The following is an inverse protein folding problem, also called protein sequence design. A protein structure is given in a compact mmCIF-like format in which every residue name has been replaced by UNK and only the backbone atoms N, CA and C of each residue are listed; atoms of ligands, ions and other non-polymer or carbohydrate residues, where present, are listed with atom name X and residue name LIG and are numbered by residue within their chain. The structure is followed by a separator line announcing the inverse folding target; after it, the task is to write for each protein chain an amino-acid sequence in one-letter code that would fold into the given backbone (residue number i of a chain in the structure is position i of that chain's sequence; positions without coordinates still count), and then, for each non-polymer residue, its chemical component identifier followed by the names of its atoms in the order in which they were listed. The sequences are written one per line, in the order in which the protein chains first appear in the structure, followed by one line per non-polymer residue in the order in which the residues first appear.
data_IF_389943505553
#
_entry.id   IF_389943505553
#
_cell.length_a   1.000
_cell.length_b   1.000
_cell.length_c   1.000
_cell.angle_alpha   90.00
_cell.angle_beta   90.00
_cell.angle_gamma   90.00
#
_symmetry.space_group_name_H-M   'P 1'
#
loop_
_entity.id
_entity.type
_entity.pdbx_description
1 polymer ?
#
# COMPACT_ATOMS: atom_id res chain seq x y z
N UNK A 1 -18.37 -25.52 -53.72
CA UNK A 1 -19.00 -24.54 -52.54
C UNK A 1 -17.34 -25.28 -51.52
N UNK A 2 -16.65 -24.02 -51.23
CA UNK A 2 -15.48 -23.98 -50.47
C UNK A 2 -16.17 -23.37 -49.01
N UNK A 3 -15.90 -24.62 -47.84
CA UNK A 3 -16.23 -23.42 -47.07
C UNK A 3 -15.10 -22.66 -45.85
N UNK A 4 -15.00 -21.38 -45.45
CA UNK A 4 -14.44 -20.54 -45.18
C UNK A 4 -14.38 -20.91 -44.27
N UNK A 5 -13.37 -21.30 -43.19
CA UNK A 5 -13.06 -21.46 -41.67
C UNK A 5 -12.65 -19.84 -41.44
N UNK A 6 -13.42 -19.26 -40.60
CA UNK A 6 -12.94 -18.15 -39.93
C UNK A 6 -11.67 -18.98 -38.87
N UNK A 7 -10.40 -18.60 -38.75
CA UNK A 7 -9.44 -18.83 -37.91
C UNK A 7 -9.85 -16.88 -37.29
N UNK A 8 -10.51 -17.54 -35.84
CA UNK A 8 -10.54 -16.79 -34.45
C UNK A 8 -9.31 -17.01 -34.17
N UNK A 9 -8.48 -15.71 -34.22
CA UNK A 9 -7.28 -15.60 -33.24
C UNK A 9 -7.39 -14.85 -32.44
N UNK A 10 -7.28 -15.81 -31.18
CA UNK A 10 -7.14 -16.04 -29.61
C UNK A 10 -6.22 -14.68 -29.74
N UNK A 11 -6.10 -13.66 -28.87
CA UNK A 11 -5.13 -12.58 -28.70
C UNK A 11 -4.09 -13.66 -27.52
N UNK A 12 -2.89 -13.30 -27.71
CA UNK A 12 -1.85 -13.93 -26.47
C UNK A 12 -2.08 -13.50 -25.49
N UNK A 13 -2.40 -14.51 -24.08
CA UNK A 13 -2.50 -14.06 -23.09
C UNK A 13 -1.06 -13.51 -22.36
N UNK A 14 -0.80 -12.19 -22.07
CA UNK A 14 0.06 -11.78 -21.83
C UNK A 14 0.46 -11.99 -20.35
N UNK A 15 -0.15 -12.98 -19.84
CA UNK A 15 0.16 -12.94 -18.38
C UNK A 15 1.18 -14.46 -18.14
N UNK A 16 2.04 -14.30 -18.20
CA UNK A 16 2.85 -15.60 -17.96
C UNK A 16 4.51 -14.68 -17.33
N UNK A 17 4.41 -15.60 -16.17
CA UNK A 17 5.64 -15.90 -14.92
C UNK A 17 6.32 -14.79 -14.64
N UNK A 18 5.89 -13.66 -14.94
CA UNK A 18 6.53 -12.41 -14.01
C UNK A 18 5.60 -11.40 -13.37
N UNK A 19 4.74 -11.56 -13.17
CA UNK A 19 3.60 -10.87 -12.17
C UNK A 19 3.70 -11.66 -10.67
N UNK A 20 4.39 -12.70 -10.14
CA UNK A 20 4.92 -12.75 -9.18
C UNK A 20 6.22 -12.52 -8.41
N UNK A 21 7.28 -11.92 -9.50
CA UNK A 21 8.40 -11.35 -9.08
C UNK A 21 8.46 -9.92 -8.67
N UNK A 22 7.31 -9.56 -8.48
CA UNK A 22 7.49 -8.23 -7.81
C UNK A 22 6.77 -8.08 -6.53
N UNK A 23 7.24 -8.71 -5.48
CA UNK A 23 6.58 -9.16 -3.84
C UNK A 23 7.77 -8.47 -2.87
N UNK A 24 6.99 -8.34 -1.40
CA UNK A 24 8.50 -8.33 -0.36
C UNK A 24 7.10 -9.42 0.52
N UNK A 25 8.29 -10.27 0.89
CA UNK A 25 8.33 -11.25 2.02
C UNK A 25 8.39 -10.91 3.07
N UNK A 26 7.61 -11.15 4.04
CA UNK A 26 7.44 -10.35 5.47
C UNK A 26 7.01 -11.35 6.49
N UNK A 27 7.60 -12.20 7.57
CA UNK A 27 6.30 -12.70 8.28
C UNK A 27 5.62 -13.98 7.69
N UNK A 28 5.85 -14.68 6.66
CA UNK A 28 5.11 -15.35 6.09
C UNK A 28 3.67 -14.35 5.53
N UNK A 29 3.75 -13.15 4.74
CA UNK A 29 3.04 -12.18 4.39
C UNK A 29 3.77 -12.05 3.05
N UNK A 30 3.33 -12.34 1.59
CA UNK A 30 3.62 -11.85 0.32
C UNK A 30 3.10 -10.23 -0.43
N UNK A 31 3.50 -9.17 0.04
CA UNK A 31 3.27 -8.15 -0.49
C UNK A 31 3.41 -7.51 -1.72
N UNK A 32 2.30 -7.27 -2.53
CA UNK A 32 2.67 -7.05 -4.22
C UNK A 32 3.27 -5.30 -3.63
N UNK A 33 4.58 -5.06 -4.31
CA UNK A 33 5.60 -3.99 -4.00
C UNK A 33 4.70 -2.42 -4.60
N UNK A 34 3.71 -2.89 -5.38
CA UNK A 34 2.83 -1.43 -6.20
C UNK A 34 1.31 -2.05 -6.19
N UNK A 35 0.81 -1.08 -5.35
CA UNK A 35 -0.47 -1.10 -5.14
C UNK A 35 -1.06 0.22 -5.35
N UNK A 36 -2.69 0.41 -5.71
CA UNK A 36 -3.16 1.31 -5.74
C UNK A 36 -4.05 2.21 -3.90
N UNK A 37 -3.16 3.15 -3.82
CA UNK A 37 -4.24 3.95 -2.61
C UNK A 37 -5.06 4.32 -3.13
N UNK A 38 -6.51 4.21 -2.20
CA UNK A 38 -7.53 5.05 -2.15
C UNK A 38 -8.30 6.10 -1.70
N UNK A 39 -6.91 6.50 -0.85
CA UNK A 39 -7.49 8.28 -0.61
C UNK A 39 -7.82 9.33 -1.23
N UNK A 40 -9.25 9.59 -0.62
CA UNK A 40 -10.03 10.44 -1.43
C UNK A 40 -10.56 9.94 -2.99
N UNK A 41 -10.14 8.90 -3.10
CA UNK A 41 -11.49 8.51 -4.02
C UNK A 41 -12.67 8.27 -3.62
N UNK A 42 -13.77 8.37 -4.10
CA UNK A 42 -15.21 8.94 -4.03
C UNK A 42 -16.19 7.81 -5.23
N UNK A 43 -16.99 6.95 -4.79
CA UNK A 43 -18.24 6.85 -5.71
C UNK A 43 -17.70 5.79 -6.65
N UNK A 44 -18.41 6.22 -8.17
CA UNK A 44 -17.89 5.54 -9.13
C UNK A 44 -16.75 5.98 -9.79
N UNK A 45 -16.32 6.99 -9.47
CA UNK A 45 -14.45 6.99 -9.71
C UNK A 45 -13.75 6.00 -9.05
N UNK A 46 -13.80 5.94 -7.37
CA UNK A 46 -13.15 4.63 -6.92
C UNK A 46 -13.47 3.63 -7.49
N UNK A 47 -14.69 3.23 -8.10
CA UNK A 47 -15.05 1.71 -8.37
C UNK A 47 -14.40 1.59 -9.68
N UNK A 48 -13.90 2.47 -10.38
CA UNK A 48 -13.93 2.28 -11.80
C UNK A 48 -12.22 2.52 -11.85
N UNK A 49 -11.75 3.30 -10.69
CA UNK A 49 -10.37 2.75 -10.47
C UNK A 49 -9.60 1.76 -10.54
N UNK A 50 -10.53 1.14 -8.77
CA UNK A 50 -9.98 0.10 -8.71
C UNK A 50 -9.68 -0.94 -9.72
N UNK A 51 -11.32 -1.37 -10.41
CA UNK A 51 -11.53 -2.51 -11.71
C UNK A 51 -10.45 -2.19 -13.14
N UNK A 52 -9.61 -0.73 -13.33
CA UNK A 52 -9.19 -0.56 -14.15
C UNK A 52 -7.18 -1.08 -13.63
N UNK A 53 -7.29 -0.82 -11.93
CA UNK A 53 -6.20 -1.02 -12.12
C UNK A 53 -5.66 -2.51 -11.60
N UNK A 54 -7.09 -3.51 -11.11
CA UNK A 54 -6.76 -4.70 -11.32
C UNK A 54 -6.59 -5.30 -12.71
N UNK A 55 -7.14 -4.92 -13.71
CA UNK A 55 -7.25 -5.11 -15.30
C UNK A 55 -5.60 -4.67 -16.06
N UNK A 56 -5.56 -3.71 -15.44
CA UNK A 56 -3.75 -3.71 -15.47
C UNK A 56 -2.83 -4.31 -15.50
N UNK A 57 -3.64 -5.49 -13.90
CA UNK A 57 -2.73 -5.93 -13.39
C UNK A 57 -1.66 -6.20 -12.08
N UNK A 58 -2.04 -4.56 -11.07
CA UNK A 58 -2.29 -4.57 -9.42
C UNK A 58 -3.13 -5.32 -9.27
N UNK A 59 -2.08 -6.15 -7.81
CA UNK A 59 -3.06 -7.03 -7.09
C UNK A 59 -2.79 -6.70 -5.71
N UNK A 60 -2.79 -5.30 -5.41
CA UNK A 60 -2.68 -5.21 -4.26
C UNK A 60 -3.69 -3.50 -4.26
N UNK A 61 -5.03 -3.15 -3.42
CA UNK A 61 -5.84 -2.59 -3.62
C UNK A 61 -5.68 -1.91 -1.53
N UNK A 62 -4.97 -0.59 -1.68
CA UNK A 62 -5.43 -0.12 -0.06
C UNK A 62 -6.28 1.09 0.17
N UNK A 63 -7.41 0.14 1.14
CA UNK A 63 -8.21 1.62 1.91
C UNK A 63 -7.95 1.78 3.27
N UNK A 64 -9.38 2.33 3.33
CA UNK A 64 -9.33 2.19 5.03
C UNK A 64 -11.09 2.38 5.65
N UNK A 65 -11.40 2.80 6.23
CA UNK A 65 -12.85 2.26 7.66
C UNK A 65 -13.15 3.88 7.33
N UNK A 66 -12.37 4.96 7.66
CA UNK A 66 -12.04 6.41 7.51
C UNK A 66 -12.36 6.99 5.96
N UNK A 67 -11.78 6.23 5.00
CA UNK A 67 -12.41 6.83 3.61
C UNK A 67 -13.23 7.08 3.77
N UNK A 68 -14.37 6.22 3.50
CA UNK A 68 -15.76 6.28 3.00
C UNK A 68 -15.94 5.38 1.73
N UNK A 69 -14.98 4.75 1.38
CA UNK A 69 -14.78 4.30 0.16
C UNK A 69 -15.23 2.78 -0.11
N UNK A 70 -15.18 2.24 0.72
CA UNK A 70 -14.80 0.35 1.16
C UNK A 70 -16.40 -0.12 0.03
N UNK A 71 -17.25 0.50 0.08
CA UNK A 71 -18.03 -0.06 -0.89
C UNK A 71 -18.13 -0.05 -1.80
N UNK A 72 -17.19 1.15 -2.67
CA UNK A 72 -16.73 1.32 -3.82
C UNK A 72 -15.68 0.67 -4.36
N UNK A 73 -14.54 0.12 -3.59
CA UNK A 73 -13.63 -0.46 -3.63
C UNK A 73 -13.83 -1.76 -3.64
N UNK A 74 -15.45 -2.09 -3.41
CA UNK A 74 -15.49 -3.42 -3.13
C UNK A 74 -16.86 -3.68 -4.48
N UNK A 75 -17.31 -2.64 -4.95
CA UNK A 75 -17.59 -2.85 -6.52
C UNK A 75 -16.79 -2.69 -7.64
N UNK A 76 -15.79 -2.04 -7.53
CA UNK A 76 -14.63 -2.36 -8.40
C UNK A 76 -13.77 -3.76 -8.36
N UNK A 77 -13.75 -4.03 -7.12
CA UNK A 77 -13.25 -5.79 -6.91
C UNK A 77 -14.18 -6.75 -8.08
N UNK A 78 -14.97 -6.62 -7.75
CA UNK A 78 -16.04 -7.46 -8.15
C UNK A 78 -16.43 -7.17 -9.50
N UNK A 79 -16.00 -5.79 -9.77
CA UNK A 79 -15.99 -5.40 -11.46
C UNK A 79 -15.13 -5.84 -12.52
N UNK A 80 -13.91 -5.69 -12.01
CA UNK A 80 -12.51 -6.04 -12.46
C UNK A 80 -13.34 -7.94 -12.86
N UNK A 81 -13.66 -8.56 -12.36
CA UNK A 81 -13.64 -10.22 -12.59
C UNK A 81 -11.91 -10.88 -12.30
N UNK A 82 -11.46 -10.35 -11.42
CA UNK A 82 -10.19 -10.90 -11.02
C UNK A 82 -10.55 -11.69 -9.77
N UNK A 83 -9.98 -12.90 -9.77
CA UNK A 83 -10.08 -14.02 -8.36
C UNK A 83 -10.03 -13.58 -7.42
N UNK A 84 -10.56 -13.22 -6.32
CA UNK A 84 -10.78 -12.63 -4.70
C UNK A 84 -9.29 -13.20 -4.08
N UNK A 85 -8.74 -14.35 -4.49
CA UNK A 85 -7.20 -14.75 -4.12
C UNK A 85 -5.89 -14.53 -4.76
N UNK A 86 -6.09 -13.92 -6.19
CA UNK A 86 -5.18 -12.85 -6.50
C UNK A 86 -4.94 -11.38 -6.18
N UNK A 87 -5.67 -10.80 -5.28
CA UNK A 87 -5.51 -9.77 -4.98
C UNK A 87 -5.85 -9.44 -3.45
N UNK A 88 -4.38 -8.97 -3.39
CA UNK A 88 -3.90 -8.89 -1.80
C UNK A 88 -4.74 -7.12 -1.57
N UNK A 89 -6.12 -7.23 -0.10
CA UNK A 89 -6.66 -6.26 0.27
C UNK A 89 -5.88 -5.82 1.53
N UNK A 90 -6.01 -4.41 1.60
CA UNK A 90 -5.61 -3.61 2.81
C UNK A 90 -6.45 -2.95 3.54
N UNK A 91 -7.52 -2.96 4.60
CA UNK A 91 -7.85 -2.06 5.13
C UNK A 91 -7.83 -2.03 6.36
N UNK A 92 -8.28 -0.48 7.02
CA UNK A 92 -7.32 0.17 8.60
C UNK A 92 -8.55 0.35 9.23
N UNK A 93 -8.14 0.12 10.96
CA UNK A 93 -9.24 0.34 11.58
C UNK A 93 -8.98 1.98 11.95
N UNK A 94 -9.69 3.03 12.04
CA UNK A 94 -9.34 4.34 12.58
C UNK A 94 -9.28 4.66 14.32
N UNK A 95 -8.55 5.82 14.65
CA UNK A 95 -7.93 5.83 16.20
C UNK A 95 -9.34 5.94 16.83
N UNK A 96 -10.28 6.15 16.60
CA UNK A 96 -12.11 6.25 17.87
C UNK A 96 -12.27 5.05 17.74
N UNK A 97 -11.84 4.13 16.93
CA UNK A 97 -12.29 3.01 17.02
C UNK A 97 -11.61 1.72 17.92
N UNK A 98 -10.53 2.43 18.06
CA UNK A 98 -9.05 1.15 18.97
C UNK A 98 -9.13 0.13 20.26
N UNK A 99 -10.71 0.38 20.79
CA UNK A 99 -10.98 -0.02 21.85
C UNK A 99 -11.21 -1.63 21.80
N UNK A 100 -11.21 -2.76 22.07
CA UNK A 100 -10.98 -4.21 21.55
C UNK A 100 -12.92 -4.39 21.14
N UNK A 101 -14.09 -3.83 21.50
CA UNK A 101 -15.14 -3.92 21.48
C UNK A 101 -15.56 -2.99 19.88
N UNK A 102 -15.16 -2.18 20.09
CA UNK A 102 -15.43 -1.23 18.44
C UNK A 102 -14.10 -1.61 17.52
N UNK A 103 -12.97 -2.12 17.89
CA UNK A 103 -12.24 -2.60 16.66
C UNK A 103 -12.99 -3.82 16.48
N UNK A 104 -13.45 -4.63 16.66
CA UNK A 104 -14.23 -5.99 16.16
C UNK A 104 -15.01 -5.53 15.24
N UNK A 105 -15.81 -4.19 15.83
CA UNK A 105 -17.19 -4.00 14.89
C UNK A 105 -16.64 -3.21 13.75
N UNK A 106 -15.83 -2.05 13.68
CA UNK A 106 -15.18 -1.47 12.81
C UNK A 106 -14.55 -2.40 11.46
N UNK A 107 -13.81 -3.29 11.93
CA UNK A 107 -13.43 -4.62 11.24
C UNK A 107 -14.78 -5.26 10.32
N UNK A 108 -15.68 -5.55 11.12
CA UNK A 108 -17.08 -6.13 10.64
C UNK A 108 -17.72 -5.43 9.81
N UNK A 109 -17.70 -4.26 9.81
CA UNK A 109 -18.05 -3.15 9.13
C UNK A 109 -17.57 -3.21 7.98
N UNK A 110 -15.88 -3.14 7.99
CA UNK A 110 -15.63 -2.88 6.59
C UNK A 110 -15.43 -4.23 5.59
N UNK A 111 -15.34 -5.49 6.42
CA UNK A 111 -15.71 -6.25 5.82
C UNK A 111 -17.08 -6.47 4.95
N UNK A 112 -18.05 -6.09 5.58
CA UNK A 112 -19.44 -6.26 5.20
C UNK A 112 -19.36 -5.09 4.13
N UNK A 113 -19.25 -3.87 3.80
CA UNK A 113 -18.70 -2.86 2.72
C UNK A 113 -17.94 -3.32 1.59
N UNK A 114 -16.78 -3.77 2.13
CA UNK A 114 -16.51 -5.01 0.72
C UNK A 114 -16.94 -5.66 -0.04
N UNK A 115 -17.66 -6.36 0.76
CA UNK A 115 -18.45 -7.37 0.71
C UNK A 115 -17.47 -8.55 0.42
N UNK A 116 -16.74 -8.81 1.59
CA UNK A 116 -15.49 -9.99 1.39
C UNK A 116 -15.63 -10.69 3.11
N UNK A 117 -15.41 -12.00 2.99
CA UNK A 117 -15.23 -12.67 3.99
C UNK A 117 -14.21 -12.25 4.98
N UNK A 118 -12.83 -11.62 4.02
CA UNK A 118 -11.55 -11.28 5.02
C UNK A 118 -10.77 -10.16 3.90
N UNK A 119 -10.39 -9.43 5.12
CA UNK A 119 -9.19 -8.89 4.38
C UNK A 119 -7.64 -9.74 4.25
N UNK A 120 -6.67 -9.55 3.47
CA UNK A 120 -5.35 -10.02 3.09
C UNK A 120 -4.65 -9.09 4.62
N UNK A 121 -4.65 -7.41 4.46
CA UNK A 121 -4.06 -7.40 5.40
C UNK A 121 -4.78 -6.11 6.34
N UNK A 122 -5.03 -6.33 7.86
CA UNK A 122 -5.92 -5.37 8.23
C UNK A 122 -4.39 -4.50 9.85
N UNK A 123 -4.93 -3.50 9.45
CA UNK A 123 -3.91 -2.29 10.00
C UNK A 123 -4.87 -1.64 11.36
N UNK A 124 -4.11 -0.95 12.27
CA UNK A 124 -4.05 -0.26 13.24
C UNK A 124 -3.93 1.33 12.20
N UNK A 125 -5.10 2.09 11.80
CA UNK A 125 -4.48 3.67 11.23
C UNK A 125 -3.46 4.58 11.71
N UNK A 126 -4.21 4.70 13.07
CA UNK A 126 -3.34 5.32 13.94
C UNK A 126 -3.07 5.36 14.67
N UNK A 127 -2.05 5.02 16.00
CA UNK A 127 -1.88 4.84 17.47
C UNK A 127 -2.51 5.99 18.08
N UNK A 128 -3.30 5.53 18.80
CA UNK A 128 -4.21 6.58 20.34
C UNK A 128 -3.68 6.40 21.39
N UNK A 129 -3.10 7.54 21.87
CA UNK A 129 -2.29 7.40 23.40
C UNK A 129 -3.32 7.01 24.67
N UNK A 130 -4.45 7.69 24.23
CA UNK A 130 -5.92 7.72 25.12
C UNK A 130 -6.42 6.22 25.36
N UNK A 131 -5.88 5.15 24.84
CA UNK A 131 -5.99 3.64 24.78
C UNK A 131 -4.80 2.92 25.05
N UNK A 132 -5.12 2.00 25.88
CA UNK A 132 -3.78 1.06 26.09
C UNK A 132 -3.38 0.14 24.83
N UNK A 133 -2.10 0.06 24.47
CA UNK A 133 -1.91 -0.56 23.23
C UNK A 133 -2.27 -1.61 22.86
N UNK A 134 -1.70 -2.57 24.14
CA UNK A 134 -1.62 -4.12 24.36
C UNK A 134 -3.52 -4.02 24.33
N UNK A 135 -4.41 -3.44 24.31
CA UNK A 135 -5.60 -3.71 24.34
C UNK A 135 -6.01 -3.53 22.09
N UNK A 136 -5.45 -2.60 22.14
CA UNK A 136 -5.11 -2.37 20.78
C UNK A 136 -4.72 -3.69 20.33
N UNK A 137 -3.67 -3.84 20.17
CA UNK A 137 -2.85 -5.00 19.69
C UNK A 137 -3.40 -6.53 20.23
N UNK A 138 -4.18 -6.68 20.95
CA UNK A 138 -4.76 -8.01 21.50
C UNK A 138 -6.00 -7.99 20.58
N UNK A 139 -6.55 -7.01 20.45
CA UNK A 139 -7.65 -6.76 19.46
C UNK A 139 -7.27 -7.59 18.29
N UNK A 140 -6.37 -6.48 17.45
CA UNK A 140 -5.69 -6.67 15.84
C UNK A 140 -5.47 -8.59 16.06
N UNK A 141 -4.87 -8.93 16.78
CA UNK A 141 -4.42 -10.08 16.71
C UNK A 141 -5.44 -11.16 16.43
N UNK A 142 -6.56 -10.83 18.00
CA UNK A 142 -8.36 -11.64 17.48
C UNK A 142 -8.71 -11.79 16.09
N UNK A 143 -8.76 -10.88 15.72
CA UNK A 143 -9.13 -10.40 13.92
C UNK A 143 -8.47 -11.31 13.11
N UNK A 144 -7.57 -11.99 13.28
CA UNK A 144 -6.54 -12.46 12.78
C UNK A 144 -6.95 -13.78 12.91
N UNK A 145 -6.81 -14.43 14.27
CA UNK A 145 -7.17 -15.43 14.92
C UNK A 145 -8.58 -16.01 14.13
N UNK A 146 -9.52 -15.14 14.15
CA UNK A 146 -10.33 -14.90 14.05
C UNK A 146 -10.92 -15.36 12.34
N UNK A 147 -9.63 -15.32 11.63
CA UNK A 147 -9.84 -15.38 10.39
C UNK A 147 -10.59 -14.03 9.47
N UNK A 148 -10.52 -13.11 9.70
CA UNK A 148 -11.31 -11.89 9.60
C UNK A 148 -10.13 -10.90 8.80
N UNK A 149 -8.85 -11.16 8.86
CA UNK A 149 -7.56 -11.06 8.42
C UNK A 149 -6.42 -11.95 8.16
N UNK A 150 -6.27 -12.00 7.15
CA UNK A 150 -5.22 -12.87 6.87
C UNK A 150 -3.56 -12.88 7.64
N UNK A 151 -3.57 -11.84 7.36
CA UNK A 151 -2.32 -10.83 7.98
C UNK A 151 -2.55 -9.67 8.75
N UNK A 152 -2.26 -8.79 9.93
CA UNK A 152 -1.87 -7.70 10.86
C UNK A 152 -0.72 -7.00 10.46
N UNK A 153 -0.88 -6.07 10.64
CA UNK A 153 0.17 -4.77 11.00
C UNK A 153 -0.37 -3.23 11.10
N UNK A 154 0.38 -2.51 11.36
CA UNK A 154 0.37 -1.43 12.18
C UNK A 154 0.33 -0.08 10.86
N UNK A 155 0.14 1.27 11.55
CA UNK A 155 0.35 2.51 10.48
C UNK A 155 0.82 3.63 11.36
N UNK A 156 1.34 4.35 10.92
CA UNK A 156 2.06 5.51 11.50
C UNK A 156 2.66 5.15 13.11
N UNK A 157 3.05 4.35 13.08
CA UNK A 157 3.88 3.85 14.45
C UNK A 157 5.10 4.23 14.31
N UNK A 158 5.54 5.03 15.19
CA UNK A 158 7.13 5.24 15.38
C UNK A 158 7.98 4.27 15.63
N UNK A 159 9.62 4.45 16.08
CA UNK A 159 10.28 3.35 16.38
C UNK A 159 9.98 3.21 17.38
N UNK A 160 9.44 3.42 18.71
CA UNK A 160 9.02 3.04 20.03
C UNK A 160 8.26 2.43 20.13
N UNK A 161 6.86 2.56 18.90
CA UNK A 161 5.72 2.36 18.99
C UNK A 161 5.91 0.75 18.22
N UNK A 162 6.81 0.68 17.12
CA UNK A 162 6.74 -0.49 16.65
C UNK A 162 7.65 -1.58 17.53
N UNK A 163 8.39 -0.80 18.47
CA UNK A 163 9.38 -2.22 19.33
C UNK A 163 8.00 -2.35 20.71
N UNK A 164 7.11 -1.85 20.83
CA UNK A 164 6.19 -1.92 21.78
C UNK A 164 5.33 -3.05 20.91
N UNK A 165 4.82 -2.79 20.22
CA UNK A 165 3.77 -3.13 19.24
C UNK A 165 3.89 -5.17 19.08
N UNK A 166 5.46 -4.90 18.51
CA UNK A 166 5.73 -6.63 18.11
C UNK A 166 6.32 -7.06 19.63
N UNK A 167 6.56 -6.61 20.95
CA UNK A 167 6.51 -7.21 22.13
C UNK A 167 4.90 -7.69 22.57
N UNK A 168 4.46 -6.91 22.53
CA UNK A 168 2.66 -7.13 23.02
C UNK A 168 2.02 -8.12 22.17
N UNK A 169 2.41 -8.20 20.55
CA UNK A 169 1.82 -8.72 19.85
C UNK A 169 2.17 -10.43 19.56
N UNK A 170 0.87 -11.15 19.94
CA UNK A 170 0.69 -12.51 20.07
C UNK A 170 0.91 -13.23 18.68
N UNK A 171 0.81 -12.31 17.70
CA UNK A 171 0.18 -12.88 16.11
C UNK A 171 1.65 -12.30 15.64
N UNK A 172 2.12 -13.14 14.33
CA UNK A 172 2.86 -11.81 13.70
C UNK A 172 2.54 -10.82 12.84
N UNK A 173 3.01 -9.45 13.34
CA UNK A 173 2.98 -8.31 12.78
C UNK A 173 3.34 -7.83 11.46
N UNK A 174 3.44 -7.95 9.89
CA UNK A 174 3.71 -7.72 8.73
C UNK A 174 4.25 -6.69 8.61
N UNK A 175 3.64 -5.67 8.48
CA UNK A 175 3.73 -4.24 8.27
C UNK A 175 3.35 -3.13 8.91
N UNK A 176 4.64 -1.89 8.75
CA UNK A 176 4.16 -0.79 8.91
C UNK A 176 4.17 0.15 7.66
N UNK A 177 2.66 1.03 7.60
CA UNK A 177 2.56 1.85 6.92
C UNK A 177 2.64 3.06 7.30
N UNK A 178 3.69 3.54 6.64
CA UNK A 178 3.99 5.08 7.41
C UNK A 178 3.92 5.87 5.77
N UNK A 179 4.11 7.53 6.37
CA UNK A 179 4.62 8.37 5.11
C UNK A 179 6.02 8.43 4.84
N UNK A 180 6.06 8.09 3.47
CA UNK A 180 7.76 7.51 3.51
C UNK A 180 7.74 7.94 1.45
N UNK A 181 8.87 9.08 1.43
CA UNK A 181 8.98 9.38 0.04
C UNK A 181 10.58 10.34 -0.34
N UNK A 182 10.60 10.68 -1.20
CA UNK A 182 12.71 10.82 -1.15
C UNK A 182 12.71 12.27 -0.55
N UNK A 183 11.66 12.89 -0.01
CA UNK A 183 11.71 14.53 0.79
C UNK A 183 11.78 14.29 2.66
N UNK A 184 11.63 13.21 2.48
CA UNK A 184 11.54 12.29 4.33
C UNK A 184 12.21 11.16 4.22
N UNK A 185 13.10 11.56 5.45
CA UNK A 185 14.01 10.19 5.77
C UNK A 185 13.18 9.85 7.17
N UNK A 186 13.40 8.33 6.48
CA UNK A 186 12.14 7.21 7.41
C UNK A 186 13.48 6.50 7.75
N UNK A 187 14.42 6.60 7.78
CA UNK A 187 15.76 5.72 8.13
C UNK A 187 15.61 5.13 9.31
N UNK A 188 15.54 5.69 10.45
CA UNK A 188 15.17 5.16 12.01
C UNK A 188 14.00 4.20 11.86
N UNK A 189 12.70 4.15 11.74
CA UNK A 189 11.21 4.24 11.55
C UNK A 189 11.72 2.69 10.59
N UNK A 190 12.52 2.88 9.21
CA UNK A 190 12.49 1.61 8.36
C UNK A 190 13.43 0.10 8.99
N UNK A 191 14.60 0.94 9.68
CA UNK A 191 15.54 0.10 10.58
C UNK A 191 14.61 -0.25 11.50
N UNK A 192 13.81 0.18 12.18
CA UNK A 192 12.80 -0.67 13.19
C UNK A 192 12.01 -1.67 13.05
N UNK A 193 11.52 -1.50 11.51
CA UNK A 193 10.44 -2.36 11.18
C UNK A 193 11.51 -3.46 10.46
N UNK A 194 12.57 -3.31 9.78
CA UNK A 194 13.40 -4.74 9.82
C UNK A 194 14.00 -5.42 10.78
N UNK A 195 14.35 -4.57 11.95
CA UNK A 195 14.32 -5.46 13.24
C UNK A 195 13.83 -6.54 13.78
N UNK A 196 12.07 -6.40 13.17
CA UNK A 196 11.45 -7.28 13.82
C UNK A 196 10.21 -7.89 12.39
N UNK A 197 11.21 -7.77 11.17
CA UNK A 197 10.96 -8.63 10.31
C UNK A 197 9.56 -7.79 9.40
N UNK A 198 9.16 -6.49 9.86
CA UNK A 198 7.88 -5.67 9.32
C UNK A 198 8.62 -5.55 7.98
N UNK A 199 7.54 -5.24 6.64
CA UNK A 199 7.65 -4.72 5.44
C UNK A 199 7.19 -3.44 6.07
N UNK A 200 7.75 -2.44 5.37
CA UNK A 200 7.18 -0.55 5.27
C UNK A 200 6.29 -0.32 3.87
N UNK A 201 5.39 -0.06 4.39
CA UNK A 201 4.45 0.39 3.42
C UNK A 201 4.46 1.90 3.09
N UNK A 202 4.78 2.24 2.03
CA UNK A 202 4.95 3.96 1.56
C UNK A 202 3.48 4.93 1.24
N UNK A 203 2.75 5.30 2.42
CA UNK A 203 2.03 5.96 1.39
C UNK A 203 2.37 7.61 1.15
N UNK A 204 1.63 8.21 0.59
CA UNK A 204 1.67 9.50 -0.28
C UNK A 204 3.32 9.44 -1.06
N UNK A 205 4.02 8.23 -1.82
CA UNK A 205 5.01 7.55 -1.95
C UNK A 205 5.70 8.81 -2.78
N UNK A 206 5.25 9.69 -3.84
CA UNK A 206 5.16 11.34 -5.02
C UNK A 206 4.75 12.21 -4.23
N UNK A 207 4.98 12.21 -2.94
CA UNK A 207 4.80 13.14 -1.93
C UNK A 207 3.95 14.18 -2.41
N UNK A 208 2.74 13.67 -2.52
CA UNK A 208 1.18 14.19 -3.38
C UNK A 208 1.82 15.04 -4.75
N UNK A 209 2.59 14.50 -5.58
CA UNK A 209 2.93 15.07 -7.08
C UNK A 209 4.00 16.25 -6.70
N UNK A 210 4.47 16.51 -5.79
CA UNK A 210 5.54 17.59 -5.35
C UNK A 210 6.86 16.89 -5.83
N UNK A 211 6.85 15.67 -6.57
CA UNK A 211 8.15 15.64 -7.04
C UNK A 211 8.30 15.53 -9.03
N UNK A 212 6.97 16.07 -9.15
CA UNK A 212 6.55 16.17 -10.59
C UNK A 212 7.59 17.31 -11.20
N UNK A 213 7.62 18.45 -10.29
CA UNK A 213 8.93 20.02 -10.64
C UNK A 213 10.44 19.45 -10.30
N UNK A 214 10.35 18.12 -9.64
CA UNK A 214 11.78 18.32 -9.07
C UNK A 214 13.10 18.13 -9.97
N UNK A 215 14.11 18.86 -10.35
CA UNK A 215 15.00 18.59 -11.36
C UNK A 215 16.23 17.57 -11.18
N UNK A 216 16.13 17.09 -10.36
CA UNK A 216 17.06 15.53 -10.12
C UNK A 216 16.19 14.69 -10.57
N UNK A 217 15.37 14.41 -10.10
CA UNK A 217 13.98 13.64 -10.16
C UNK A 217 13.93 13.59 -11.98
N UNK A 218 13.93 14.60 -12.38
CA UNK A 218 13.21 15.16 -13.97
C UNK A 218 14.69 14.97 -14.25
N UNK A 219 15.75 14.80 -13.94
CA UNK A 219 17.18 14.91 -15.12
C UNK A 219 17.09 13.11 -14.82
N UNK A 220 17.31 12.34 -14.17
CA UNK A 220 17.53 10.85 -14.00
C UNK A 220 16.51 10.19 -14.68
N UNK A 221 14.75 10.56 -14.49
CA UNK A 221 14.35 10.42 -15.44
C UNK A 221 14.31 10.14 -16.94
N UNK A 222 15.08 11.32 -17.33
CA UNK A 222 15.47 11.82 -18.88
C UNK A 222 16.32 10.37 -19.38
N UNK A 223 17.10 9.80 -18.43
CA UNK A 223 17.96 8.71 -18.66
C UNK A 223 17.41 7.49 -19.28
N UNK A 224 16.53 7.24 -18.60
CA UNK A 224 15.34 6.12 -19.14
C UNK A 224 13.93 6.23 -19.54
N UNK A 225 14.28 7.48 -20.10
CA UNK A 225 12.76 7.70 -20.39
C UNK A 225 11.40 8.02 -19.65
N UNK A 226 11.56 8.25 -18.47
CA UNK A 226 10.50 8.32 -17.20
C UNK A 226 10.05 9.00 -16.56
N UNK A 227 9.10 9.25 -16.13
CA UNK A 227 8.56 10.81 -15.09
C UNK A 227 9.36 10.78 -13.91
N UNK A 228 9.63 11.83 -13.10
CA UNK A 228 9.83 12.00 -12.28
C UNK A 228 9.08 10.93 -10.74
N UNK A 229 7.68 11.03 -10.83
CA UNK A 229 6.97 10.30 -10.50
C UNK A 229 7.60 8.65 -10.32
N UNK A 230 7.50 8.29 -11.19
CA UNK A 230 8.17 6.81 -12.07
C UNK A 230 9.75 6.16 -11.27
N UNK A 231 10.65 7.35 -11.31
CA UNK A 231 11.46 7.45 -10.45
C UNK A 231 11.55 7.47 -9.04
N UNK A 232 10.51 8.13 -8.44
CA UNK A 232 10.49 8.12 -7.15
C UNK A 232 10.02 6.73 -6.55
N UNK A 233 8.87 6.59 -7.19
CA UNK A 233 8.42 4.82 -6.79
C UNK A 233 9.50 4.02 -7.19
N UNK A 234 10.15 4.18 -8.13
CA UNK A 234 11.33 3.41 -8.39
C UNK A 234 12.71 3.38 -7.06
N UNK A 235 12.84 4.03 -6.58
CA UNK A 235 13.77 4.29 -5.54
C UNK A 235 13.29 3.52 -4.87
N UNK A 236 11.94 3.92 -4.41
CA UNK A 236 11.37 3.11 -2.76
C UNK A 236 11.10 1.74 -2.93
N UNK A 237 10.95 1.24 -4.54
CA UNK A 237 10.59 -0.66 -4.58
C UNK A 237 12.13 -0.99 -4.61
N UNK A 238 13.12 -0.27 -4.88
CA UNK A 238 14.17 -0.90 -5.25
C UNK A 238 15.00 -0.95 -3.55
N UNK A 239 14.56 -0.20 -2.68
CA UNK A 239 14.58 -0.69 -1.27
C UNK A 239 13.87 -1.54 -0.17
N UNK A 240 13.04 -2.38 -1.33
CA UNK A 240 11.69 -3.16 -0.56
C UNK A 240 10.81 -2.33 -0.15
N UNK A 241 10.42 -1.67 -0.60
CA UNK A 241 9.73 -0.57 0.43
C UNK A 241 8.23 -0.76 -0.84
N UNK A 242 7.37 -1.38 -0.33
CA UNK A 242 5.91 -0.90 -0.74
C UNK A 242 5.09 0.45 -1.49
N UNK A 243 4.99 0.65 -2.26
CA UNK A 243 4.36 2.08 -2.68
C UNK A 243 2.69 1.40 -3.18
N UNK A 244 2.07 2.72 -2.47
CA UNK A 244 0.67 2.74 -3.02
C UNK A 244 0.02 4.45 -2.90
N UNK A 245 0.67 4.45 -4.11
CA UNK A 245 0.20 6.07 -5.13
C UNK A 245 -1.09 5.80 -5.21
N UNK A 246 -1.52 7.00 -5.19
CA UNK A 246 -3.11 7.38 -5.38
C UNK A 246 -2.96 7.99 -7.08
N UNK A 247 -4.18 7.57 -7.54
CA UNK A 247 -4.57 8.60 -8.86
C UNK A 247 -6.30 8.41 -9.54
N UNK A 248 -7.11 9.38 -9.61
CA UNK A 248 -7.97 9.75 -10.12
C UNK A 248 -7.93 9.02 -11.70
N UNK A 249 -6.62 9.10 -12.84
CA UNK A 249 -6.61 9.15 -13.52
C UNK A 249 -5.81 8.10 -14.59
N UNK A 250 -6.43 7.21 -15.71
CA UNK A 250 -5.69 6.03 -15.63
C UNK A 250 -4.68 5.95 -16.34
N UNK A 251 -4.31 6.84 -17.48
CA UNK A 251 -2.79 7.00 -17.32
C UNK A 251 -1.77 7.11 -16.21
N UNK A 252 -2.14 7.81 -15.38
CA UNK A 252 -1.13 7.76 -14.65
C UNK A 252 -1.39 5.97 -13.16
N UNK A 253 -2.29 5.62 -13.63
CA UNK A 253 -1.99 3.93 -13.58
C UNK A 253 -1.57 2.90 -14.42
N UNK A 254 -1.02 3.46 -15.42
CA UNK A 254 -0.20 2.54 -16.09
C UNK A 254 1.13 3.28 -15.78
N UNK A 255 1.45 4.67 -16.01
CA UNK A 255 2.33 5.28 -15.28
C UNK A 255 3.26 4.76 -14.07
N UNK A 256 2.44 4.58 -12.83
CA UNK A 256 2.96 4.21 -11.61
C UNK A 256 3.20 2.75 -11.79
N UNK A 257 2.34 1.92 -12.37
CA UNK A 257 2.86 0.51 -12.94
C UNK A 257 4.36 -0.11 -13.34
N UNK A 258 4.46 0.70 -14.34
CA UNK A 258 5.11 0.89 -15.49
C UNK A 258 6.60 1.20 -15.00
N UNK A 259 6.61 0.37 -13.37
CA UNK A 259 8.73 1.15 -12.87
C UNK A 259 9.56 0.17 -12.86
N UNK A 260 9.40 -1.23 -13.48
CA UNK A 260 10.06 -1.99 -13.46
C UNK A 260 11.07 -2.68 -14.30
N UNK A 261 10.85 -1.82 -15.67
CA UNK A 261 11.74 -2.11 -16.72
C UNK A 261 13.11 -1.17 -16.64
N UNK A 262 13.08 -0.59 -15.55
CA UNK A 262 14.76 0.15 -15.52
C UNK A 262 15.08 -0.09 -13.81
N UNK A 263 16.72 0.22 -13.84
CA UNK A 263 16.90 -0.05 -12.45
C UNK A 263 17.97 1.33 -12.18
N UNK A 264 18.19 2.03 -11.00
CA UNK A 264 18.64 2.95 -10.55
C UNK A 264 19.77 2.39 -10.51
N UNK A 265 21.10 3.48 -10.54
CA UNK A 265 22.79 2.96 -10.40
C UNK A 265 22.58 3.56 -8.89
N UNK A 266 23.61 2.88 -8.08
CA UNK A 266 24.32 3.49 -6.72
C UNK A 266 24.04 4.65 -6.77
N UNK A 267 24.78 5.56 -7.71
CA UNK A 267 25.07 6.91 -7.52
C UNK A 267 23.75 7.77 -7.46
N UNK A 268 22.63 7.35 -8.75
CA UNK A 268 21.54 7.89 -8.76
C UNK A 268 20.67 7.47 -7.19
N UNK A 269 20.79 6.33 -6.83
CA UNK A 269 20.21 6.28 -5.52
C UNK A 269 20.52 6.87 -4.26
N UNK A 270 21.87 7.11 -4.15
CA UNK A 270 22.93 7.91 -3.25
C UNK A 270 22.15 9.39 -3.42
N UNK A 271 22.00 9.94 -4.87
CA UNK A 271 21.48 11.32 -4.76
C UNK A 271 20.23 11.61 -4.50
N UNK A 272 19.14 11.20 -4.92
CA UNK A 272 17.97 11.05 -4.37
C UNK A 272 18.05 11.09 -3.13
N UNK A 273 18.33 9.95 -2.31
CA UNK A 273 18.65 10.04 -0.97
C UNK A 273 18.88 11.22 -0.43
N UNK A 274 19.66 11.89 -0.71
CA UNK A 274 19.96 13.39 -0.43
C UNK A 274 19.29 14.49 -0.53
N UNK A 275 17.68 14.44 -1.31
CA UNK A 275 17.13 15.06 -1.22
C UNK A 275 15.84 15.02 -0.18
N UNK A 276 16.32 14.40 0.94
CA UNK A 276 15.38 14.45 2.05
C UNK A 276 15.46 15.49 2.93
N UNK A 277 14.73 16.09 4.25
CA UNK A 277 14.94 17.18 4.72
C UNK A 277 14.25 17.55 5.58
N UNK A 278 14.18 18.12 6.42
CA UNK A 278 13.33 18.20 8.42
C UNK A 278 12.45 18.63 7.92
N UNK A 279 11.81 19.54 6.90
CA UNK A 279 10.62 19.81 6.58
C UNK A 279 9.34 18.93 5.36
N UNK A 280 10.14 17.84 5.44
CA UNK A 280 9.84 16.61 4.64
C UNK A 280 8.29 16.39 4.26
N UNK A 281 7.81 16.53 6.18
CA UNK A 281 6.89 15.49 6.47
C UNK A 281 5.19 16.41 5.42
N UNK A 282 4.25 15.97 5.13
CA UNK A 282 3.38 16.50 4.22
C UNK A 282 1.99 15.86 5.23
N UNK A 283 1.84 14.87 6.17
CA UNK A 283 0.90 14.73 6.71
C UNK A 283 1.41 15.08 8.21
N UNK A 284 0.34 15.96 8.69
CA UNK A 284 0.76 16.72 10.71
C UNK A 284 -0.53 17.03 11.13
N UNK A 285 -0.85 16.30 12.10
CA UNK A 285 -2.14 17.01 12.32
C UNK A 285 -2.16 16.36 14.03
N UNK A 286 -3.01 17.06 14.87
CA UNK A 286 -3.07 16.99 16.54
C UNK A 286 -3.30 15.76 16.78
N UNK A 287 -3.42 14.75 15.81
CA UNK A 287 -3.54 13.37 16.08
C UNK A 287 -2.32 12.50 15.87
N UNK A 288 -1.36 13.01 15.34
CA UNK A 288 0.02 12.33 15.04
C UNK A 288 0.89 12.18 16.20
N UNK A 289 1.81 11.30 16.15
CA UNK A 289 2.35 10.43 16.84
C UNK A 289 3.63 11.70 17.43
N UNK A 290 4.44 12.15 18.24
CA UNK A 290 6.04 12.68 18.55
C UNK A 290 6.82 11.51 17.36
N UNK A 291 7.93 12.20 16.56
CA UNK A 291 7.46 11.67 15.05
C UNK A 291 9.63 11.18 15.51
N UNK A 292 10.41 10.43 15.08
CA UNK A 292 11.49 10.19 15.58
C UNK A 292 12.71 11.08 14.77
#
# INVERSE_FOLDING_TARGET
MRALRGMLRTAPSFLGENEMAHVVETNGARIPLVGLGTWDLRGRTCARMVEEALSLGYRHIDTASMYGNEVAVGEGLRASGVSRDEVFITTKVWQSDLRAKDFERSTRDSLAKLKLPYVDLLLIHWPNSSIPLKETIGALCKMKREGFARHIGVSNFTVALVDEAAKLSTESLVNNQVECHVYLDQTKVIAACRRHGLAVTAYSPIARGRVEGDAVLGRIGKVYDKTAAQVCLRYLVQKDIVVIPRTSRTQRLRENFEIFDFKLSPSEMKEIAGLAHPRGRLVEWSGTPEWD
#
